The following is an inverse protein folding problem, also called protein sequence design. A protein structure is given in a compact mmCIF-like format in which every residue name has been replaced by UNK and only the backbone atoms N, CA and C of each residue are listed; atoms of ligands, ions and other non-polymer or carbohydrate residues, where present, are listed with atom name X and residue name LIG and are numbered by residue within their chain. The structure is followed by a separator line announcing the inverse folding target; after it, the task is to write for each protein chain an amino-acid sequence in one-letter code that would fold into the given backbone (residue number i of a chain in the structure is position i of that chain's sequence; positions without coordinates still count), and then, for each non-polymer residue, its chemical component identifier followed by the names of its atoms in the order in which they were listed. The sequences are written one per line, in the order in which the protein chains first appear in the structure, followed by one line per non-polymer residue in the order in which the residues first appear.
data_IF_524141841478
#
_entry.id   IF_524141841478
#
_cell.length_a   1.000
_cell.length_b   1.000
_cell.length_c   1.000
_cell.angle_alpha   90.00
_cell.angle_beta   90.00
_cell.angle_gamma   90.00
#
_symmetry.space_group_name_H-M   'P 1'
#
loop_
_entity.id
_entity.type
_entity.pdbx_description
1 polymer ?
#
# COMPACT_ATOMS: atom_id res chain seq x y z
N UNK A 1 74.75 1.79 -7.83
CA UNK A 1 73.94 2.03 -6.63
C UNK A 1 72.16 2.02 -7.22
N UNK A 2 71.56 0.59 -7.02
CA UNK A 2 70.50 0.84 -7.41
C UNK A 2 69.57 0.66 -6.61
N UNK A 3 68.59 1.60 -6.53
CA UNK A 3 67.47 1.84 -5.50
C UNK A 3 66.37 0.81 -5.55
N UNK A 4 65.86 0.25 -4.59
CA UNK A 4 65.06 -0.78 -3.95
C UNK A 4 63.17 -0.25 -4.61
N UNK A 5 62.30 -1.39 -5.12
CA UNK A 5 60.92 -0.64 -5.33
C UNK A 5 60.33 -0.52 -4.00
N UNK A 6 59.57 0.36 -4.17
CA UNK A 6 58.41 0.80 -3.29
C UNK A 6 57.12 -0.30 -3.29
N UNK A 7 57.27 -0.88 -2.27
CA UNK A 7 56.03 -1.87 -2.02
C UNK A 7 55.26 -0.49 -1.61
N UNK A 8 54.07 -0.68 -2.43
CA UNK A 8 52.58 -0.11 -1.94
C UNK A 8 51.63 -0.46 -0.58
N UNK A 9 51.34 -0.49 0.43
CA UNK A 9 50.51 -1.55 1.64
C UNK A 9 49.60 -1.65 0.54
N UNK A 10 48.78 -2.39 0.44
CA UNK A 10 47.37 -2.71 0.11
C UNK A 10 46.41 -2.64 1.19
N UNK A 11 45.56 -1.39 1.05
CA UNK A 11 44.97 -0.91 1.88
C UNK A 11 43.54 -2.37 1.99
N UNK A 12 43.34 -2.72 2.50
CA UNK A 12 41.95 -3.95 3.20
C UNK A 12 41.37 -2.78 3.70
N UNK A 13 39.80 -3.01 3.85
CA UNK A 13 38.89 -2.70 4.91
C UNK A 13 38.01 -1.03 4.26
N UNK A 14 37.02 -1.63 3.50
CA UNK A 14 36.28 -0.89 3.69
C UNK A 14 35.16 -1.64 4.40
N UNK A 15 35.46 -1.08 5.38
CA UNK A 15 34.54 -1.68 6.53
C UNK A 15 32.94 -1.14 6.01
N UNK A 16 31.94 -1.12 6.11
CA UNK A 16 30.67 -0.92 5.68
C UNK A 16 30.27 0.53 6.12
N UNK A 17 30.22 1.40 5.22
CA UNK A 17 29.57 2.34 5.81
C UNK A 17 28.18 2.64 6.64
N UNK A 18 28.41 2.37 7.32
CA UNK A 18 26.65 2.81 8.08
C UNK A 18 26.70 4.31 8.45
N UNK A 19 25.79 4.28 7.46
CA UNK A 19 25.09 5.48 7.48
C UNK A 19 24.35 6.48 8.45
N UNK A 20 25.14 6.45 9.41
CA UNK A 20 24.33 7.31 10.99
C UNK A 20 22.92 7.49 10.72
N UNK A 21 22.36 6.69 11.33
CA UNK A 21 20.44 7.16 11.37
C UNK A 21 20.48 7.82 12.91
N UNK A 22 19.67 8.96 13.18
CA UNK A 22 19.50 9.36 14.43
C UNK A 22 19.33 8.45 15.79
N UNK A 23 18.42 7.74 15.52
CA UNK A 23 17.73 6.90 16.51
C UNK A 23 18.48 5.32 15.61
N UNK A 24 19.31 4.13 16.87
CA UNK A 24 19.50 3.24 16.41
C UNK A 24 18.58 2.24 16.58
N UNK A 25 18.56 0.96 16.60
CA UNK A 25 17.73 -0.04 16.43
C UNK A 25 17.41 -0.30 18.13
N UNK A 26 18.05 -0.59 18.70
CA UNK A 26 18.30 -1.09 20.03
C UNK A 26 18.08 0.11 20.90
N UNK A 27 18.28 1.47 20.55
CA UNK A 27 17.19 2.27 21.04
C UNK A 27 16.07 2.93 20.97
N UNK A 28 15.29 2.50 19.60
CA UNK A 28 14.17 2.47 19.03
C UNK A 28 13.60 1.41 20.15
N UNK A 29 13.84 0.18 20.27
CA UNK A 29 13.57 -0.87 21.01
C UNK A 29 13.08 -0.78 22.32
N UNK A 30 14.09 0.15 23.06
CA UNK A 30 14.04 0.29 24.53
C UNK A 30 13.18 1.29 24.64
N UNK A 31 12.75 2.38 23.82
CA UNK A 31 11.56 3.04 24.22
C UNK A 31 10.42 2.86 24.09
N UNK A 32 10.16 1.69 22.62
CA UNK A 32 9.00 0.58 22.76
C UNK A 32 8.40 -0.21 23.98
N UNK A 33 9.65 -0.66 24.35
CA UNK A 33 10.15 -1.70 25.77
C UNK A 33 9.06 -0.47 26.81
N UNK A 34 9.83 0.34 27.12
CA UNK A 34 8.97 1.54 28.33
C UNK A 34 7.89 1.96 27.99
N UNK A 35 7.53 2.41 26.69
CA UNK A 35 6.02 2.58 26.58
C UNK A 35 5.52 1.41 26.38
N UNK A 36 5.58 0.25 26.44
CA UNK A 36 4.68 -1.06 26.89
C UNK A 36 4.46 -1.60 27.80
N UNK A 37 5.96 -1.09 28.99
CA UNK A 37 5.95 -1.60 30.23
C UNK A 37 4.67 -0.11 31.27
N UNK A 38 4.33 0.86 30.15
CA UNK A 38 3.73 1.83 31.04
C UNK A 38 4.31 2.60 31.73
N UNK A 39 5.67 2.94 31.91
CA UNK A 39 6.65 4.04 32.11
C UNK A 39 6.12 5.23 31.73
N UNK A 40 5.15 5.63 31.18
CA UNK A 40 4.59 6.51 30.60
C UNK A 40 4.22 7.13 29.27
N UNK A 41 3.21 8.13 28.82
CA UNK A 41 2.61 8.18 27.56
C UNK A 41 3.91 9.03 26.14
N UNK A 42 3.29 8.99 25.25
CA UNK A 42 3.93 9.40 23.85
C UNK A 42 5.01 10.86 24.24
N UNK A 43 4.29 12.05 24.81
CA UNK A 43 4.75 13.15 25.40
C UNK A 43 5.98 12.81 26.00
N UNK A 44 6.07 11.99 27.00
CA UNK A 44 7.05 12.03 28.24
C UNK A 44 8.17 11.15 27.96
N UNK A 45 7.65 10.03 26.87
CA UNK A 45 9.22 9.13 26.51
C UNK A 45 9.74 10.17 25.83
N UNK A 46 9.24 11.09 25.07
CA UNK A 46 9.75 11.66 23.71
C UNK A 46 10.79 13.14 24.59
N UNK A 47 10.08 13.03 25.91
CA UNK A 47 11.41 14.28 26.36
C UNK A 47 12.26 13.90 27.18
N UNK A 48 12.03 12.44 27.93
CA UNK A 48 13.30 11.22 28.62
C UNK A 48 14.02 11.27 27.45
N UNK A 49 13.93 10.63 27.02
CA UNK A 49 14.56 10.29 25.41
C UNK A 49 15.53 11.60 24.44
N UNK A 50 14.85 12.68 24.53
CA UNK A 50 14.80 13.61 23.67
C UNK A 50 14.84 13.19 22.03
N UNK A 51 13.71 13.13 22.30
CA UNK A 51 13.21 12.47 20.46
C UNK A 51 12.52 13.86 20.23
N UNK A 52 12.83 14.30 19.14
CA UNK A 52 12.47 15.66 18.95
C UNK A 52 10.52 15.78 18.53
N UNK A 53 9.85 14.59 18.32
CA UNK A 53 8.68 14.64 18.55
C UNK A 53 7.93 13.10 18.60
N UNK A 54 7.09 13.67 19.97
CA UNK A 54 6.14 12.32 20.25
C UNK A 54 5.82 11.35 19.14
N UNK A 55 5.11 12.10 17.85
CA UNK A 55 4.25 11.06 16.82
C UNK A 55 6.01 10.23 16.63
N UNK A 56 7.35 10.41 16.50
CA UNK A 56 8.16 9.55 16.01
C UNK A 56 7.70 8.03 16.50
N UNK A 57 7.49 8.41 18.37
CA UNK A 57 7.28 7.15 19.16
C UNK A 57 6.06 6.50 19.27
N UNK A 58 5.09 7.42 18.57
CA UNK A 58 3.56 6.74 17.97
C UNK A 58 4.02 5.63 17.05
N UNK A 59 4.87 5.89 16.16
CA UNK A 59 5.31 5.26 14.91
C UNK A 59 6.14 4.01 15.27
N UNK A 60 7.28 4.29 16.17
CA UNK A 60 7.55 2.82 16.47
C UNK A 60 7.07 1.90 17.14
N UNK A 61 6.20 2.19 18.24
CA UNK A 61 5.01 1.36 18.98
C UNK A 61 4.03 0.92 18.35
N UNK A 62 3.49 1.59 17.02
CA UNK A 62 2.89 0.86 15.84
C UNK A 62 3.72 0.09 15.05
N UNK A 63 4.26 0.25 14.06
CA UNK A 63 5.00 -0.74 13.79
C UNK A 63 5.52 -2.11 14.85
N UNK A 64 6.23 -1.57 15.93
CA UNK A 64 6.24 -2.72 16.96
C UNK A 64 4.89 -3.77 16.90
N UNK A 65 4.12 -3.28 17.66
CA UNK A 65 2.38 -3.63 17.72
C UNK A 65 2.19 -4.50 16.49
N UNK A 66 2.48 -4.15 15.01
CA UNK A 66 2.03 -4.99 14.37
C UNK A 66 3.11 -5.67 13.39
N UNK A 67 4.47 -5.56 13.66
CA UNK A 67 5.29 -6.46 12.82
C UNK A 67 6.27 -7.07 13.52
N UNK A 68 6.56 -6.46 15.32
CA UNK A 68 7.21 -6.75 16.16
C UNK A 68 8.88 -6.13 15.76
N UNK A 69 9.62 -6.88 16.51
CA UNK A 69 11.12 -6.08 16.31
C UNK A 69 11.13 -5.63 14.74
N UNK A 70 10.94 -6.55 13.72
CA UNK A 70 11.27 -6.49 12.21
C UNK A 70 10.28 -5.09 11.82
N UNK A 71 9.97 -4.66 12.38
CA UNK A 71 8.76 -3.31 12.57
C UNK A 71 9.97 -2.23 12.77
N UNK A 72 11.08 -2.31 13.48
CA UNK A 72 11.80 -0.99 14.10
C UNK A 72 12.95 -1.32 12.87
N UNK A 73 13.48 -2.21 12.24
CA UNK A 73 14.18 -2.22 11.46
C UNK A 73 14.57 -1.19 10.21
N UNK A 74 15.48 -0.55 9.63
CA UNK A 74 15.89 0.05 8.31
C UNK A 74 15.64 -0.94 7.49
N UNK A 75 15.00 -0.69 6.71
CA UNK A 75 14.41 -1.22 4.72
C UNK A 75 15.74 0.05 4.31
N UNK A 76 16.56 -0.65 3.60
CA UNK A 76 17.73 -0.21 3.24
C UNK A 76 16.95 0.15 1.61
N UNK A 77 16.24 -0.93 1.33
CA UNK A 77 16.19 -0.51 0.00
C UNK A 77 14.69 0.01 -0.15
N UNK A 78 13.89 0.47 -1.08
CA UNK A 78 12.81 1.24 -1.56
C UNK A 78 11.98 -0.18 -2.06
N UNK A 79 11.33 -0.50 -1.66
CA UNK A 79 10.21 -1.74 -2.29
C UNK A 79 9.99 -1.51 -3.86
N UNK A 80 10.46 -2.19 -4.54
CA UNK A 80 9.90 -2.17 -5.93
C UNK A 80 8.79 -3.15 -6.15
N UNK A 81 7.68 -2.79 -6.79
CA UNK A 81 6.01 -3.25 -6.67
C UNK A 81 5.99 -3.04 -8.52
N UNK A 82 5.37 -4.32 -8.95
CA UNK A 82 5.10 -4.41 -10.57
C UNK A 82 3.82 -3.86 -10.56
N UNK A 83 3.66 -3.24 -11.81
CA UNK A 83 2.18 -2.82 -11.97
C UNK A 83 1.26 -3.58 -11.72
N UNK A 84 1.08 -4.89 -11.98
CA UNK A 84 0.03 -6.01 -11.43
C UNK A 84 0.17 -6.15 -9.89
N UNK A 85 1.14 -6.21 -9.12
CA UNK A 85 0.85 -5.97 -7.79
C UNK A 85 -0.04 -4.63 -7.16
N UNK A 86 0.31 -3.53 -7.94
CA UNK A 86 -0.33 -2.52 -7.51
C UNK A 86 -1.68 -2.61 -7.97
N UNK A 87 -1.96 -3.21 -9.05
CA UNK A 87 -3.08 -3.43 -9.74
C UNK A 87 -3.97 -4.14 -9.09
N UNK A 88 -3.50 -5.51 -8.24
CA UNK A 88 -4.17 -6.62 -7.12
C UNK A 88 -4.59 -5.49 -5.91
N UNK A 89 -3.58 -4.83 -5.53
CA UNK A 89 -3.58 -3.70 -4.11
C UNK A 89 -4.93 -2.84 -4.22
N UNK A 90 -5.48 -1.74 -5.61
CA UNK A 90 -6.30 -1.50 -5.67
C UNK A 90 -7.56 -2.03 -5.93
N UNK A 91 -7.55 -3.37 -6.35
CA UNK A 91 -8.52 -4.33 -6.91
C UNK A 91 -9.46 -4.78 -5.34
N UNK A 92 -8.36 -5.09 -4.68
CA UNK A 92 -8.66 -5.57 -3.44
C UNK A 92 -9.32 -4.62 -2.37
N UNK A 93 -8.77 -2.93 -2.72
CA UNK A 93 -9.34 -1.74 -2.27
C UNK A 93 -11.01 -1.71 -2.18
N UNK A 94 -11.30 -1.46 -4.05
CA UNK A 94 -12.35 -1.87 -4.29
C UNK A 94 -13.37 -2.57 -4.23
N UNK A 95 -13.09 -4.01 -3.89
CA UNK A 95 -13.99 -5.33 -3.30
C UNK A 95 -14.05 -5.45 -2.46
N UNK A 96 -13.46 -5.30 -1.46
CA UNK A 96 -13.06 -4.92 0.24
C UNK A 96 -13.84 -3.92 0.71
N UNK A 97 -13.97 -4.04 1.69
CA UNK A 97 -14.69 -2.74 2.65
C UNK A 97 -13.09 -2.08 3.75
N UNK A 98 -12.02 -2.45 3.50
CA UNK A 98 -11.18 -2.72 4.14
C UNK A 98 -10.33 -1.14 4.29
N UNK A 99 -9.92 -0.29 5.34
CA UNK A 99 -9.22 0.44 5.22
C UNK A 99 -7.68 0.13 4.37
N UNK A 100 -7.19 1.05 3.55
CA UNK A 100 -5.90 1.32 3.69
C UNK A 100 -4.59 0.57 4.00
N UNK A 101 -5.07 0.92 5.59
CA UNK A 101 -3.96 0.10 6.62
C UNK A 101 -4.13 -1.54 6.47
N UNK A 102 -5.77 -1.61 6.75
CA UNK A 102 -5.72 -3.06 6.70
C UNK A 102 -5.55 -3.75 5.55
N UNK A 103 -5.64 -3.42 4.63
CA UNK A 103 -5.06 -3.88 3.08
C UNK A 103 -2.97 -3.71 3.02
N UNK A 104 -2.60 -2.56 3.38
CA UNK A 104 -1.34 -3.08 3.92
C UNK A 104 -0.85 -3.92 4.50
N UNK A 105 -1.70 -4.29 5.98
CA UNK A 105 -1.21 -5.22 6.31
C UNK A 105 -1.36 -6.66 5.60
N UNK A 106 -2.24 -7.11 4.75
CA UNK A 106 -2.68 -8.40 4.37
C UNK A 106 -1.86 -8.31 3.32
N UNK A 107 -1.03 -7.44 2.61
CA UNK A 107 -0.07 -7.13 1.73
C UNK A 107 1.51 -7.17 2.10
N UNK A 108 1.31 -7.38 3.41
CA UNK A 108 2.83 -6.93 4.09
C UNK A 108 3.68 -6.02 3.74
N UNK A 109 2.48 -4.83 3.79
CA UNK A 109 3.16 -3.05 3.42
C UNK A 109 3.45 -2.55 4.41
N UNK A 110 4.49 -2.04 4.92
CA UNK A 110 4.15 -1.25 6.08
C UNK A 110 3.73 0.12 5.62
N UNK A 111 3.38 0.91 4.05
CA UNK A 111 3.19 2.05 3.81
C UNK A 111 2.29 2.25 3.76
N UNK A 112 0.74 1.78 4.47
CA UNK A 112 -0.70 2.47 3.59
C UNK A 112 -0.57 3.27 2.20
N UNK A 113 -0.06 4.72 2.99
CA UNK A 113 -0.09 5.79 1.55
C UNK A 113 0.48 5.60 0.34
N UNK A 114 0.87 4.67 0.47
CA UNK A 114 1.31 4.09 -1.31
C UNK A 114 -0.05 3.49 -1.85
N UNK A 115 -0.56 2.81 -1.16
CA UNK A 115 -1.82 2.18 -1.80
C UNK A 115 -2.57 3.42 -2.00
N UNK A 116 -3.16 4.74 -1.55
CA UNK A 116 -3.41 5.67 -1.58
C UNK A 116 -3.36 6.14 -2.74
N UNK A 117 -1.53 6.51 -2.59
CA UNK A 117 -1.04 6.82 -4.14
C UNK A 117 -1.29 6.49 -5.31
N UNK A 118 -1.08 5.33 -5.30
CA UNK A 118 -1.41 4.13 -6.56
C UNK A 118 -3.12 4.07 -6.68
N UNK A 119 -3.85 4.69 -6.11
CA UNK A 119 -5.40 4.72 -6.10
C UNK A 119 -5.67 5.58 -6.81
N UNK A 120 -5.11 6.93 -6.40
CA UNK A 120 -5.07 8.26 -6.84
C UNK A 120 -4.56 8.72 -8.25
N UNK A 121 -3.48 7.82 -8.98
CA UNK A 121 -2.35 7.79 -10.07
C UNK A 121 -3.71 6.87 -10.95
N UNK A 122 -4.33 5.97 -10.48
CA UNK A 122 -4.86 5.16 -11.38
C UNK A 122 -5.89 5.84 -11.56
N UNK A 123 -6.99 6.44 -11.03
CA UNK A 123 -7.96 7.17 -11.10
C UNK A 123 -7.65 8.46 -12.10
N UNK A 124 -6.34 9.13 -12.11
CA UNK A 124 -6.03 10.17 -12.67
C UNK A 124 -5.30 9.67 -14.35
N UNK A 125 -4.84 8.66 -14.36
CA UNK A 125 -3.90 8.05 -15.80
C UNK A 125 -4.53 6.65 -16.14
N UNK A 126 -5.06 6.04 -15.31
CA UNK A 126 -5.26 4.81 -15.54
C UNK A 126 -4.10 3.83 -14.91
N UNK A 127 -3.95 2.61 -15.92
CA UNK A 127 -2.90 1.74 -15.84
C UNK A 127 -1.25 2.29 -16.23
N UNK A 128 -1.16 3.41 -16.74
CA UNK A 128 -0.36 4.07 -17.49
C UNK A 128 0.29 4.99 -16.08
N UNK A 129 -0.53 5.43 -15.46
CA UNK A 129 -0.38 6.03 -14.38
C UNK A 129 0.61 5.06 -13.20
N UNK A 130 0.54 3.91 -13.30
CA UNK A 130 1.26 3.07 -12.07
C UNK A 130 2.36 2.24 -12.97
N UNK A 131 2.29 2.63 -13.99
CA UNK A 131 3.93 2.53 -14.66
C UNK A 131 4.67 3.00 -14.66
N UNK A 132 4.59 4.47 -14.91
CA UNK A 132 5.13 5.37 -14.67
C UNK A 132 6.85 5.48 -13.83
N UNK A 133 7.75 5.44 -13.61
CA UNK A 133 8.52 5.50 -12.56
C UNK A 133 8.80 6.79 -12.20
N UNK A 134 8.82 7.27 -11.23
CA UNK A 134 9.61 8.68 -10.96
C UNK A 134 10.42 8.61 -11.27
N UNK A 135 10.62 9.75 -12.37
CA UNK A 135 12.16 10.02 -12.80
C UNK A 135 11.81 11.28 -14.64
N UNK A 136 13.12 11.74 -14.44
CA UNK A 136 12.52 13.05 -16.08
C UNK A 136 12.86 11.98 -17.03
N UNK A 137 12.23 11.12 -17.86
CA UNK A 137 12.33 10.63 -19.25
C UNK A 137 13.61 10.91 -19.59
N UNK A 138 14.23 10.05 -19.55
CA UNK A 138 15.68 9.85 -20.62
C UNK A 138 15.10 10.00 -21.87
N UNK A 139 15.78 11.06 -23.12
CA UNK A 139 15.39 11.14 -23.86
C UNK A 139 16.00 10.01 -24.97
N UNK A 140 16.59 8.97 -24.53
CA UNK A 140 16.42 7.86 -25.54
C UNK A 140 15.21 6.60 -24.89
N UNK A 141 14.39 7.24 -24.28
CA UNK A 141 13.33 6.22 -23.79
C UNK A 141 12.19 6.87 -24.97
N UNK A 142 12.19 7.88 -25.32
CA UNK A 142 11.11 8.61 -26.50
C UNK A 142 11.70 8.02 -27.94
N UNK A 143 12.98 7.78 -27.92
CA UNK A 143 12.88 7.06 -29.44
C UNK A 143 12.65 6.15 -29.73
N UNK A 144 13.15 4.90 -28.27
CA UNK A 144 12.67 3.52 -28.30
C UNK A 144 11.13 3.64 -28.09
N UNK A 145 9.75 4.10 -27.81
CA UNK A 145 8.56 4.71 -27.83
C UNK A 145 8.41 4.64 -29.44
N UNK A 146 8.53 5.30 -29.53
CA UNK A 146 8.31 5.82 -31.42
C UNK A 146 8.83 4.88 -32.40
N UNK A 147 9.71 4.27 -31.99
CA UNK A 147 9.83 2.89 -32.69
C UNK A 147 9.15 1.28 -32.88
N UNK A 148 8.99 1.41 -31.30
CA UNK A 148 7.93 0.42 -30.81
C UNK A 148 6.21 0.60 -31.02
N UNK A 149 5.65 1.90 -31.21
CA UNK A 149 4.36 2.38 -31.82
C UNK A 149 4.60 2.02 -33.24
N UNK A 150 5.86 2.18 -34.45
CA UNK A 150 5.74 1.80 -35.45
C UNK A 150 6.09 0.58 -36.36
N UNK A 151 6.11 -0.51 -34.73
CA UNK A 151 6.46 -1.79 -35.60
C UNK A 151 5.14 -2.91 -34.93
N UNK A 152 3.81 -2.19 -34.68
CA UNK A 152 2.89 -3.06 -34.55
C UNK A 152 1.83 -3.16 -35.40
N UNK A 153 2.33 -3.66 -36.54
CA UNK A 153 1.83 -4.09 -37.50
C UNK A 153 0.72 -5.24 -36.76
N UNK A 154 -0.38 -5.09 -35.81
CA UNK A 154 -1.13 -6.58 -35.51
C UNK A 154 -2.04 -7.12 -36.89
N UNK A 155 -1.26 -8.53 -37.05
CA UNK A 155 -1.78 -9.49 -37.72
C UNK A 155 -3.48 -9.21 -37.93
N UNK A 156 -3.99 -9.93 -38.90
CA UNK A 156 -5.34 -9.87 -39.05
C UNK A 156 -5.99 -10.82 -38.14
N UNK A 157 -5.39 -11.86 -37.82
CA UNK A 157 -5.56 -12.64 -36.29
C UNK A 157 -5.95 -11.61 -35.23
N UNK A 158 -4.92 -10.86 -35.05
CA UNK A 158 -4.67 -10.43 -33.75
C UNK A 158 -5.45 -9.22 -33.29
N UNK A 159 -6.20 -8.37 -34.84
CA UNK A 159 -7.17 -7.80 -34.52
C UNK A 159 -8.79 -8.32 -34.29
N UNK A 160 -8.78 -9.70 -34.46
CA UNK A 160 -10.33 -10.66 -34.59
C UNK A 160 -10.13 -10.84 -32.81
N UNK A 161 -8.84 -11.41 -32.44
CA UNK A 161 -9.02 -11.56 -31.36
C UNK A 161 -9.22 -10.31 -30.53
N UNK A 162 -9.11 -9.47 -30.66
CA UNK A 162 -9.13 -7.86 -30.06
C UNK A 162 -10.46 -7.56 -29.95
N UNK A 163 -11.26 -8.15 -31.57
CA UNK A 163 -12.50 -7.48 -31.41
C UNK A 163 -13.61 -8.63 -30.65
N UNK A 164 -12.52 -9.92 -30.49
CA UNK A 164 -13.36 -11.10 -29.57
C UNK A 164 -13.50 -10.60 -27.85
N UNK A 165 -12.09 -10.34 -28.07
CA UNK A 165 -12.05 -9.80 -26.12
C UNK A 165 -13.02 -8.62 -25.56
N UNK A 166 -13.06 -7.28 -27.04
CA UNK A 166 -13.81 -6.29 -25.96
C UNK A 166 -15.72 -6.61 -26.27
N UNK A 167 -16.12 -7.87 -27.14
CA UNK A 167 -17.19 -7.91 -26.92
C UNK A 167 -17.14 -9.11 -25.37
N UNK A 168 -16.49 -9.88 -25.16
CA UNK A 168 -16.26 -10.82 -23.76
C UNK A 168 -16.23 -9.44 -22.50
N UNK A 169 -15.40 -8.14 -22.94
CA UNK A 169 -15.59 -7.76 -21.92
C UNK A 169 -16.60 -6.41 -21.60
N UNK A 170 -17.57 -6.36 -22.35
CA UNK A 170 -18.85 -5.65 -22.61
C UNK A 170 -19.91 -6.79 -21.63
N UNK A 171 -20.00 -8.12 -22.57
CA UNK A 171 -20.92 -8.77 -21.74
C UNK A 171 -20.71 -9.25 -20.27
N UNK A 172 -19.09 -8.89 -20.01
CA UNK A 172 -19.01 -9.15 -18.54
C UNK A 172 -19.20 -7.79 -17.56
N UNK A 173 -19.17 -6.77 -18.45
CA UNK A 173 -19.38 -5.48 -17.94
C UNK A 173 -21.06 -5.32 -17.66
N UNK A 174 -22.22 -5.76 -18.83
CA UNK A 174 -23.37 -5.71 -18.46
C UNK A 174 -23.55 -7.04 -17.20
N UNK A 175 -22.89 -7.96 -16.66
CA UNK A 175 -23.53 -9.22 -16.05
C UNK A 175 -22.95 -8.50 -14.61
N UNK A 176 -21.82 -7.96 -14.65
CA UNK A 176 -21.19 -7.40 -13.24
C UNK A 176 -21.93 -6.04 -12.88
N UNK A 177 -22.86 -5.36 -13.96
CA UNK A 177 -23.43 -4.23 -13.20
C UNK A 177 -24.98 -4.72 -13.11
N UNK A 178 -25.21 -6.08 -13.57
CA UNK A 178 -26.49 -6.81 -12.94
C UNK A 178 -26.28 -6.86 -11.67
N UNK A 179 -25.40 -7.78 -11.71
CA UNK A 179 -24.70 -7.98 -9.83
C UNK A 179 -24.54 -6.98 -9.20
N UNK A 180 -24.26 -6.02 -9.34
CA UNK A 180 -24.34 -4.84 -8.59
C UNK A 180 -25.55 -4.63 -8.02
N UNK A 181 -26.95 -4.39 -8.92
CA UNK A 181 -28.08 -4.50 -8.69
C UNK A 181 -29.01 -5.02 -8.01
N UNK A 182 -28.09 -6.29 -8.36
CA UNK A 182 -29.03 -7.72 -7.30
C UNK A 182 -28.46 -7.46 -6.12
N UNK A 183 -27.17 -7.07 -5.71
CA UNK A 183 -26.78 -6.76 -4.23
C UNK A 183 -27.44 -5.76 -3.38
N UNK A 184 -27.89 -4.26 -4.06
CA UNK A 184 -28.45 -3.09 -3.82
C UNK A 184 -29.94 -3.53 -3.55
N UNK A 185 -30.52 -4.45 -4.16
CA UNK A 185 -31.78 -4.61 -3.90
C UNK A 185 -32.64 -5.53 -2.79
N UNK A 186 -31.16 -6.26 -2.69
CA UNK A 186 -31.07 -7.51 -1.55
C UNK A 186 -30.85 -6.72 -0.06
N UNK A 187 -29.88 -5.82 -0.12
CA UNK A 187 -29.29 -5.00 0.95
C UNK A 187 -30.59 -3.82 1.12
N UNK A 188 -31.44 -3.31 0.85
CA UNK A 188 -32.91 -2.39 0.42
C UNK A 188 -33.89 -3.53 0.93
N UNK A 189 -34.17 -4.67 0.87
CA UNK A 189 -34.76 -5.77 1.17
C UNK A 189 -34.51 -5.99 2.58
N UNK A 190 -33.63 -6.26 2.92
CA UNK A 190 -32.89 -6.67 4.49
C UNK A 190 -32.77 -5.26 5.30
N UNK A 191 -32.90 -3.98 4.87
CA UNK A 191 -32.77 -2.70 5.32
C UNK A 191 -34.55 -2.79 5.99
N UNK A 192 -35.29 -3.11 4.77
CA UNK A 192 -36.61 -2.58 4.97
C UNK A 192 -37.39 -3.63 6.22
N UNK A 193 -36.47 -5.13 5.75
CA UNK A 193 -37.05 -6.16 6.96
C UNK A 193 -36.64 -5.95 8.15
N UNK A 194 -35.37 -4.87 9.07
CA UNK A 194 -35.40 -4.70 9.86
C UNK A 194 -36.36 -3.30 10.43
N UNK A 195 -36.68 -3.07 9.54
CA UNK A 195 -37.52 -1.23 10.15
C UNK A 195 -38.98 -1.97 10.34
N UNK A 196 -39.17 -2.24 9.48
CA UNK A 196 -41.13 -3.09 9.82
C UNK A 196 -40.88 -3.85 11.08
N UNK A 197 -39.34 -4.82 11.46
CA UNK A 197 -39.48 -5.85 12.71
C UNK A 197 -39.65 -4.42 13.43
N UNK A 198 -38.85 -3.21 13.51
CA UNK A 198 -38.64 -2.87 14.68
C UNK A 198 -40.20 -1.59 15.10
N UNK A 199 -40.90 -1.42 14.24
CA UNK A 199 -42.01 -1.11 13.84
C UNK A 199 -43.64 -2.26 14.77
N UNK A 200 -43.40 -2.85 14.29
CA UNK A 200 -44.08 -4.05 14.42
C UNK A 200 -44.04 -4.47 16.30
N UNK A 201 -42.79 -4.53 17.11
CA UNK A 201 -42.47 -4.84 18.27
C UNK A 201 -42.80 -3.46 19.15
N UNK A 202 -43.49 -2.10 19.02
CA UNK A 202 -43.10 -0.77 19.28
C UNK A 202 -44.96 -1.12 19.62
N UNK A 203 -45.33 -0.88 18.17
CA UNK A 203 -47.24 -1.30 18.68
C UNK A 203 -47.48 -2.53 19.50
N UNK A 204 -47.13 -3.46 19.92
CA UNK A 204 -47.38 -4.43 20.81
C UNK A 204 -47.06 -4.03 22.11
N UNK A 205 -46.93 -3.04 22.75
CA UNK A 205 -46.99 -2.57 24.20
C UNK A 205 -48.06 -1.50 24.47
N UNK A 206 -49.25 -1.41 23.58
CA UNK A 206 -50.07 -0.61 24.37
C UNK A 206 -51.12 -1.22 24.59
N UNK A 207 -50.93 -1.90 25.55
CA UNK A 207 -52.10 -2.66 26.43
C UNK A 207 -52.87 -2.11 26.87
N UNK A 208 -54.21 -1.51 27.03
CA UNK A 208 -54.80 -0.61 27.96
C UNK A 208 -55.66 -1.22 29.27
N UNK A 209 -54.54 -1.40 29.98
CA UNK A 209 -55.30 -2.12 31.22
C UNK A 209 -56.76 -1.79 31.51
N UNK A 210 -57.71 -1.79 31.91
CA UNK A 210 -58.82 -1.91 32.49
C UNK A 210 -59.28 -1.30 33.69
#
# INVERSE_FOLDING_TARGET
MSRPPKVRPKSNSWRSVFFMTKYSFEFKLKVVQEYLEGKGGYSYLAKVHSVKDKKQIRVWVNSYREFGEEGLLRKRKNANYSVQFKLDAIELYQTSELSYREIANVLKMNYPSLIANWMRKFRNDGIDGLSKTKGCPSALAEKKEQKKKRSIETTPEEQDRIKELEKQVRSLQIENAFLKELRKLRKQEAQQRRTNQSHESSTASEDPSN
#
